data_IF_337746921758
#
_entry.id   IF_337746921758
#
_cell.length_a   1.000
_cell.length_b   1.000
_cell.length_c   1.000
_cell.angle_alpha   90.00
_cell.angle_beta   90.00
_cell.angle_gamma   90.00
#
_symmetry.space_group_name_H-M   'P 1'
#
loop_
_entity.id
_entity.type
_entity.pdbx_description
1 polymer ?
#
# COMPACT_ATOMS: atom_id res chain seq x y z
N UNK A 1 -6.36 -16.04 -10.60
CA UNK A 1 -5.66 -15.53 -9.19
C UNK A 1 -6.58 -14.34 -8.44
N UNK A 2 -6.84 -14.75 -6.88
CA UNK A 2 -7.50 -14.14 -6.64
C UNK A 2 -6.41 -13.57 -5.33
N UNK A 3 -6.92 -12.11 -5.18
CA UNK A 3 -6.00 -10.98 -3.88
C UNK A 3 -6.88 -10.79 -3.03
N UNK A 4 -6.64 -10.84 -1.87
CA UNK A 4 -7.17 -10.60 -0.68
C UNK A 4 -6.42 -9.44 0.07
N UNK A 5 -6.61 -7.89 0.85
CA UNK A 5 -6.28 -6.99 1.38
C UNK A 5 -7.28 -6.84 2.48
N UNK A 6 -6.43 -6.82 3.92
CA UNK A 6 -7.20 -6.76 5.31
C UNK A 6 -6.61 -6.03 5.89
N UNK A 7 -6.75 -4.95 6.63
CA UNK A 7 -6.55 -4.55 8.03
C UNK A 7 -6.95 -5.34 9.03
N UNK A 8 -5.77 -6.57 9.19
CA UNK A 8 -6.32 -7.60 10.30
C UNK A 8 -6.51 -7.16 12.28
N UNK A 9 -5.95 -5.55 12.02
CA UNK A 9 -6.17 -5.46 13.50
C UNK A 9 -5.16 -5.85 14.38
N UNK A 10 -3.99 -7.18 13.94
CA UNK A 10 -2.91 -7.45 15.04
C UNK A 10 -3.36 -8.85 14.63
N UNK A 11 -2.64 -9.99 13.37
CA UNK A 11 -2.78 -11.25 13.13
C UNK A 11 -3.29 -11.95 14.37
N UNK A 12 -2.33 -11.86 15.58
CA UNK A 12 -2.49 -12.61 17.17
C UNK A 12 -3.81 -12.72 17.30
N UNK A 13 -4.26 -11.61 17.52
CA UNK A 13 -5.92 -11.08 18.08
C UNK A 13 -6.93 -11.47 17.21
N UNK A 14 -6.54 -11.60 15.86
CA UNK A 14 -7.92 -12.36 14.72
C UNK A 14 -7.52 -13.45 14.64
N UNK A 15 -6.35 -14.28 14.81
CA UNK A 15 -6.30 -15.70 14.85
C UNK A 15 -7.21 -16.60 15.62
N UNK A 16 -7.04 -16.10 17.21
CA UNK A 16 -7.56 -16.34 18.58
C UNK A 16 -6.64 -17.47 19.04
N UNK A 17 -7.63 -18.46 18.81
CA UNK A 17 -7.33 -20.01 19.42
C UNK A 17 -6.64 -21.00 17.77
N UNK A 18 -7.28 -20.47 16.82
CA UNK A 18 -6.85 -21.23 15.54
C UNK A 18 -5.45 -20.86 15.05
N UNK A 19 -5.12 -21.84 14.35
CA UNK A 19 -3.79 -21.29 13.72
C UNK A 19 -3.32 -20.29 12.53
N UNK A 20 -2.25 -19.91 12.09
CA UNK A 20 -2.14 -19.15 11.16
C UNK A 20 -3.16 -19.92 9.88
N UNK A 21 -2.41 -21.11 9.61
CA UNK A 21 -2.96 -21.37 8.73
C UNK A 21 -4.21 -21.22 8.36
N UNK A 22 -4.94 -21.89 9.17
CA UNK A 22 -6.58 -22.12 9.30
C UNK A 22 -7.22 -21.22 8.77
N UNK A 23 -6.72 -19.79 9.20
CA UNK A 23 -7.13 -18.33 8.99
C UNK A 23 -6.85 -18.06 7.32
N UNK A 24 -6.11 -18.14 6.87
CA UNK A 24 -5.35 -17.90 5.52
C UNK A 24 -5.95 -18.98 4.32
N UNK A 25 -6.24 -20.46 4.87
CA UNK A 25 -6.81 -20.77 4.20
C UNK A 25 -8.85 -20.67 4.17
N UNK A 26 -9.08 -20.21 4.96
CA UNK A 26 -10.37 -19.92 5.06
C UNK A 26 -10.42 -18.48 4.13
N UNK A 27 -9.78 -18.09 3.88
CA UNK A 27 -10.19 -16.35 3.26
C UNK A 27 -9.97 -16.47 1.45
N UNK A 28 -9.62 -18.04 1.32
CA UNK A 28 -9.92 -18.62 -0.17
C UNK A 28 -8.95 -17.83 -1.21
N UNK A 29 -8.34 -17.50 -0.88
CA UNK A 29 -7.44 -16.32 -1.64
C UNK A 29 -5.56 -16.76 -1.89
N UNK A 30 -5.52 -16.43 -3.25
CA UNK A 30 -3.85 -16.80 -3.83
C UNK A 30 -2.94 -15.86 -3.04
N UNK A 31 -3.28 -14.97 -3.16
CA UNK A 31 -2.29 -13.47 -2.47
C UNK A 31 -3.19 -12.95 -1.25
N UNK A 32 -3.01 -12.87 -0.13
CA UNK A 32 -3.46 -12.59 1.25
C UNK A 32 -2.28 -11.05 1.80
N UNK A 33 -2.19 -9.61 1.46
CA UNK A 33 -2.08 -8.57 2.00
C UNK A 33 -2.94 -8.10 3.18
N UNK A 34 -2.19 -8.37 4.25
CA UNK A 34 -2.32 -8.00 5.69
C UNK A 34 -1.69 -6.89 6.09
N UNK A 35 -2.69 -5.83 6.55
CA UNK A 35 -1.97 -4.75 7.29
C UNK A 35 -2.35 -4.81 8.81
N UNK A 36 -1.48 -3.65 9.37
CA UNK A 36 -1.83 -3.73 11.10
C UNK A 36 -1.26 -5.31 11.58
N UNK A 37 -0.23 -5.81 10.59
CA UNK A 37 -0.02 -6.96 11.79
C UNK A 37 0.09 -7.32 13.74
N UNK A 38 0.97 -6.19 14.04
CA UNK A 38 1.13 -5.85 15.23
C UNK A 38 2.30 -6.82 15.27
N UNK A 39 2.96 -7.27 14.46
CA UNK A 39 4.58 -8.45 14.56
C UNK A 39 5.79 -7.18 14.33
N UNK A 40 6.71 -7.61 15.06
CA UNK A 40 7.62 -6.68 14.85
C UNK A 40 8.47 -8.27 14.77
N UNK A 41 10.10 -7.97 14.45
CA UNK A 41 10.81 -8.65 14.07
C UNK A 41 11.26 -9.78 15.25
N UNK A 42 11.60 -9.19 16.60
CA UNK A 42 11.75 -9.61 18.11
C UNK A 42 10.41 -10.65 17.99
N UNK A 43 9.18 -10.35 17.99
CA UNK A 43 8.07 -10.77 18.18
C UNK A 43 7.78 -12.26 17.15
N UNK A 44 8.06 -12.71 15.88
CA UNK A 44 7.67 -13.12 14.93
C UNK A 44 8.17 -14.55 15.40
N UNK A 45 7.18 -15.52 15.55
CA UNK A 45 7.43 -16.46 15.67
C UNK A 45 6.64 -17.63 13.95
N UNK A 46 7.84 -18.70 14.58
CA UNK A 46 7.90 -19.52 13.35
C UNK A 46 6.63 -20.25 12.62
N UNK A 47 5.47 -20.45 13.45
CA UNK A 47 4.34 -21.04 12.97
C UNK A 47 3.80 -19.56 12.41
N UNK A 48 4.06 -18.72 12.43
CA UNK A 48 3.35 -17.41 11.58
C UNK A 48 4.10 -16.55 10.88
N UNK A 49 5.08 -17.17 10.37
CA UNK A 49 6.33 -16.99 9.27
C UNK A 49 6.04 -17.79 8.52
N UNK A 50 6.16 -19.10 8.56
CA UNK A 50 6.68 -20.11 7.82
C UNK A 50 5.18 -21.01 8.07
N UNK A 51 3.94 -21.06 7.41
CA UNK A 51 3.12 -21.76 6.75
C UNK A 51 3.14 -22.41 5.68
N UNK A 52 2.55 -23.87 6.23
CA UNK A 52 2.35 -24.91 4.76
C UNK A 52 1.64 -24.42 3.83
N UNK A 53 2.02 -24.78 2.51
CA UNK A 53 1.65 -23.93 1.33
C UNK A 53 1.37 -22.71 0.89
N UNK A 54 2.67 -21.90 1.68
CA UNK A 54 2.49 -20.60 1.80
C UNK A 54 4.00 -20.04 2.12
N UNK A 55 4.37 -18.70 0.93
CA UNK A 55 5.36 -18.09 1.35
C UNK A 55 5.08 -16.25 1.77
N UNK A 56 5.34 -16.19 3.08
CA UNK A 56 5.48 -14.79 3.35
C UNK A 56 6.47 -13.95 3.40
N UNK A 57 6.08 -12.39 3.05
CA UNK A 57 6.61 -11.19 2.85
C UNK A 57 6.97 -10.38 3.93
N UNK A 58 7.09 -10.04 4.69
CA UNK A 58 6.93 -8.85 5.84
C UNK A 58 7.42 -7.40 5.52
N UNK A 59 6.87 -6.64 5.97
CA UNK A 59 7.54 -5.04 6.90
C UNK A 59 7.30 -4.97 8.04
N UNK A 60 8.43 -4.75 8.95
CA UNK A 60 8.48 -4.84 10.51
C UNK A 60 8.85 -3.49 10.96
N UNK A 61 7.62 -2.93 11.46
CA UNK A 61 8.25 -1.64 12.10
C UNK A 61 9.29 -1.87 13.41
N UNK A 62 10.59 -0.82 12.95
CA UNK A 62 11.55 -0.94 13.64
C UNK A 62 11.60 0.39 14.64
N UNK A 63 10.97 0.80 14.94
CA UNK A 63 10.49 2.40 15.79
C UNK A 63 9.84 1.76 16.90
N UNK A 64 8.92 1.04 17.06
CA UNK A 64 7.47 0.62 18.70
C UNK A 64 7.31 -1.01 18.01
N UNK A 65 7.77 -1.86 18.95
CA UNK A 65 7.14 -3.07 19.09
C UNK A 65 6.13 -3.54 19.47
N UNK A 66 5.08 -4.32 18.44
CA UNK A 66 3.75 -4.56 18.57
C UNK A 66 2.85 -3.69 17.69
N UNK A 67 3.84 -2.55 16.81
CA UNK A 67 2.85 -1.86 16.22
C UNK A 67 3.21 -1.41 14.53
N UNK A 68 1.89 -1.60 13.77
CA UNK A 68 1.85 -1.20 12.33
C UNK A 68 2.46 -2.77 11.73
N UNK A 69 3.15 -3.09 11.07
CA UNK A 69 3.64 -4.08 10.40
C UNK A 69 2.80 -4.31 8.57
N UNK A 70 2.98 -4.62 8.14
CA UNK A 70 2.45 -5.90 6.52
C UNK A 70 3.01 -6.70 6.58
N UNK A 71 2.03 -7.61 5.75
CA UNK A 71 2.39 -8.68 5.07
C UNK A 71 1.73 -9.60 3.90
N UNK A 72 2.41 -10.20 3.13
CA UNK A 72 1.98 -10.65 1.98
C UNK A 72 2.21 -12.43 2.27
N UNK A 73 0.96 -12.64 2.06
CA UNK A 73 1.01 -14.44 2.44
C UNK A 73 1.09 -15.10 0.85
N UNK A 74 1.73 -15.40 0.10
CA UNK A 74 1.47 -15.83 -1.32
C UNK A 74 1.29 -17.59 -1.34
N UNK A 75 0.27 -18.05 -2.11
CA UNK A 75 0.40 -19.13 -2.08
C UNK A 75 1.71 -19.68 -3.12
N UNK A 76 2.10 -20.80 -2.69
CA UNK A 76 3.24 -21.38 -3.70
C UNK A 76 2.99 -21.46 -5.36
N UNK A 77 1.30 -21.20 -5.56
CA UNK A 77 0.95 -21.16 -7.10
C UNK A 77 1.26 -20.33 -7.86
N UNK A 78 1.31 -19.13 -6.32
CA UNK A 78 1.51 -17.52 -6.89
C UNK A 78 2.49 -16.95 -6.33
N UNK A 79 3.76 -17.72 -5.76
CA UNK A 79 5.13 -17.23 -5.49
C UNK A 79 5.49 -15.84 -6.76
N UNK A 80 6.24 -15.01 -5.46
CA UNK A 80 6.32 -13.70 -6.57
C UNK A 80 7.95 -14.23 -6.92
N UNK A 81 8.17 -13.70 -8.25
CA UNK A 81 9.72 -13.60 -8.32
C UNK A 81 10.86 -12.15 -7.96
N UNK A 82 10.03 -11.56 -7.13
CA UNK A 82 10.63 -10.39 -6.42
C UNK A 82 10.26 -9.57 -5.43
N UNK A 83 10.90 -9.63 -4.21
CA UNK A 83 9.88 -8.79 -3.36
C UNK A 83 10.75 -7.90 -2.55
N UNK A 84 9.95 -6.83 -2.01
CA UNK A 84 10.87 -6.24 -1.20
C UNK A 84 10.17 -5.02 -0.18
N UNK A 85 10.42 -4.56 0.79
CA UNK A 85 10.22 -3.98 2.36
C UNK A 85 10.40 -2.57 1.64
N UNK A 86 9.57 -1.82 2.10
CA UNK A 86 9.16 -0.29 2.21
C UNK A 86 9.33 0.32 0.59
N UNK A 87 9.23 1.67 0.49
CA UNK A 87 9.25 2.65 -0.42
C UNK A 87 10.28 2.88 -1.30
N UNK A 88 11.17 2.99 -0.87
CA UNK A 88 12.30 3.74 -0.78
C UNK A 88 13.86 3.03 -1.61
N UNK A 89 13.89 1.73 -0.47
CA UNK A 89 14.93 0.84 -0.99
C UNK A 89 15.88 0.87 0.17
N UNK A 90 15.48 2.10 1.18
CA UNK A 90 16.29 2.09 2.24
C UNK A 90 16.68 0.80 3.30
N UNK A 91 15.37 -0.02 3.43
CA UNK A 91 15.24 -1.08 3.92
C UNK A 91 15.79 -2.67 2.70
N UNK A 92 16.28 -2.33 1.93
CA UNK A 92 16.47 -3.35 0.89
C UNK A 92 18.11 -3.60 0.61
N UNK A 93 18.62 -4.60 0.65
CA UNK A 93 19.74 -5.06 0.41
C UNK A 93 20.35 -5.42 -1.31
N UNK A 94 19.29 -4.55 -2.00
CA UNK A 94 19.55 -4.22 -3.43
C UNK A 94 20.32 -5.67 -4.09
N UNK A 95 19.49 -6.51 -3.77
CA UNK A 95 20.33 -8.06 -4.43
C UNK A 95 18.89 -8.47 -6.01
N UNK A 96 19.22 -9.40 -6.37
CA UNK A 96 18.42 -9.27 -7.98
C UNK A 96 17.03 -9.96 -7.50
N UNK A 97 16.74 -10.59 -6.35
CA UNK A 97 15.02 -10.33 -5.64
C UNK A 97 14.39 -9.27 -5.51
N UNK A 98 15.43 -7.87 -5.18
CA UNK A 98 14.81 -6.77 -4.83
C UNK A 98 13.80 -6.68 -6.25
N UNK A 99 12.93 -5.86 -5.87
CA UNK A 99 11.33 -5.07 -6.83
C UNK A 99 12.72 -3.93 -7.39
N UNK A 100 12.94 -3.50 -7.03
CA UNK A 100 13.87 -1.90 -7.58
C UNK A 100 12.54 -0.74 -8.43
N UNK A 101 13.48 0.13 -8.76
CA UNK A 101 12.59 0.84 -9.53
C UNK A 101 11.91 2.22 -8.90
N UNK A 102 12.86 2.53 -8.06
CA UNK A 102 12.48 3.73 -6.74
C UNK A 102 11.58 4.85 -7.25
N UNK A 103 12.20 5.37 -8.63
CA UNK A 103 11.19 7.09 -9.34
C UNK A 103 12.37 7.96 -8.57
N UNK A 104 11.64 9.66 -8.76
CA UNK A 104 12.44 10.35 -8.29
C UNK A 104 12.55 10.86 -7.07
N UNK A 105 13.03 10.21 -6.13
CA UNK A 105 13.10 10.77 -4.51
C UNK A 105 13.94 11.82 -4.14
N UNK A 106 14.64 13.16 -5.21
CA UNK A 106 15.74 13.81 -4.86
C UNK A 106 15.50 15.13 -4.05
N UNK A 107 14.22 15.41 -4.03
CA UNK A 107 13.79 15.99 -2.99
C UNK A 107 13.71 15.70 -1.30
N UNK A 108 14.00 14.46 -1.28
CA UNK A 108 14.22 14.17 0.18
C UNK A 108 15.44 13.77 0.94
N UNK A 109 15.38 14.01 1.88
CA UNK A 109 16.90 13.52 3.12
C UNK A 109 16.98 11.96 2.46
N UNK A 110 17.94 11.30 2.78
CA UNK A 110 18.44 10.21 3.49
C UNK A 110 17.56 9.44 4.72
N UNK A 111 17.86 10.62 5.77
CA UNK A 111 16.76 10.37 7.21
C UNK A 111 15.40 10.69 6.42
N UNK A 112 15.11 11.28 6.12
CA UNK A 112 13.39 11.03 5.62
C UNK A 112 12.76 9.89 5.08
N UNK A 113 13.68 9.50 3.99
CA UNK A 113 13.68 8.10 3.47
C UNK A 113 13.24 7.18 4.05
N UNK A 114 14.60 6.75 4.92
CA UNK A 114 14.66 5.79 6.32
C UNK A 114 13.51 5.73 7.13
N UNK A 115 13.35 7.14 7.84
CA UNK A 115 12.03 6.93 8.45
C UNK A 115 11.08 6.58 7.79
N UNK A 116 10.28 6.97 6.56
CA UNK A 116 9.23 6.51 5.92
C UNK A 116 9.11 4.92 5.41
N UNK A 117 10.11 4.08 5.90
CA UNK A 117 10.32 3.01 5.66
C UNK A 117 10.34 1.91 7.43
N UNK A 118 10.90 2.95 7.62
CA UNK A 118 11.29 2.67 9.92
C UNK A 118 9.81 2.07 10.01
N UNK A 119 8.73 2.57 9.89
CA UNK A 119 7.31 2.16 10.47
C UNK A 119 7.00 1.04 9.73
N UNK A 120 7.35 0.38 9.08
CA UNK A 120 6.62 -1.08 8.76
C UNK A 120 5.46 -1.28 7.44
N UNK A 121 5.59 0.06 7.00
CA UNK A 121 4.30 -0.11 6.10
C UNK A 121 4.04 -0.41 4.70
N UNK A 122 4.84 -1.14 4.20
CA UNK A 122 4.50 -1.40 2.99
C UNK A 122 5.85 -2.65 2.65
N UNK A 123 5.13 -3.30 1.95
CA UNK A 123 5.60 -4.73 1.60
C UNK A 123 5.50 -4.68 -0.30
N UNK A 124 6.04 -5.02 -0.70
CA UNK A 124 6.34 -5.09 -2.35
C UNK A 124 6.09 -7.05 -2.83
N UNK A 125 5.37 -7.48 -3.44
CA UNK A 125 5.77 -8.35 -4.07
C UNK A 125 5.90 -8.44 -5.24
N UNK A 126 6.16 -8.88 -6.67
CA UNK A 126 6.07 -8.65 -7.96
C UNK A 126 5.97 -10.36 -8.49
N UNK A 127 5.02 -10.23 -9.39
CA UNK A 127 4.59 -12.01 -9.74
C UNK A 127 4.59 -11.99 -11.41
N UNK A 128 4.79 -13.27 -11.77
CA UNK A 128 4.32 -13.21 -13.44
C UNK A 128 2.80 -13.18 -13.39
N UNK A 129 1.91 -12.46 -14.35
CA UNK A 129 0.56 -13.58 -14.58
C UNK A 129 0.79 -13.55 -15.97
N UNK A 130 0.02 -14.58 -16.78
CA UNK A 130 -0.35 -15.00 -17.83
C UNK A 130 -1.87 -14.56 -18.27
N UNK A 131 -1.81 -13.52 -19.02
CA UNK A 131 -2.85 -12.99 -19.57
C UNK A 131 -4.02 -14.08 -20.69
N UNK A 132 -5.03 -13.79 -20.94
CA UNK A 132 -6.19 -14.81 -22.19
C UNK A 132 -5.71 -14.95 -23.35
N UNK A 133 -4.50 -13.52 -23.59
CA UNK A 133 -3.96 -13.67 -25.05
C UNK A 133 -2.40 -14.33 -24.96
N UNK A 134 -2.04 -15.06 -23.97
CA UNK A 134 -1.26 -15.98 -23.94
C UNK A 134 0.26 -15.17 -23.37
N UNK A 135 0.25 -13.94 -23.47
CA UNK A 135 1.30 -12.93 -23.00
C UNK A 135 1.85 -13.28 -21.60
N UNK A 136 2.73 -12.88 -21.09
CA UNK A 136 3.29 -12.77 -19.63
C UNK A 136 3.55 -11.70 -19.42
N UNK A 137 2.91 -11.23 -18.33
CA UNK A 137 3.10 -9.54 -17.77
C UNK A 137 3.67 -10.09 -16.36
N UNK A 138 4.60 -8.82 -16.08
CA UNK A 138 4.96 -8.54 -14.42
C UNK A 138 3.94 -7.33 -13.82
N UNK A 139 3.58 -7.89 -12.77
CA UNK A 139 2.59 -7.78 -12.05
C UNK A 139 3.28 -6.71 -10.82
N UNK A 140 2.91 -5.71 -10.01
CA UNK A 140 3.71 -5.68 -8.68
C UNK A 140 2.63 -5.32 -7.69
N UNK A 141 2.31 -6.00 -6.56
CA UNK A 141 1.65 -6.34 -5.75
C UNK A 141 2.02 -5.00 -4.31
N UNK A 142 1.80 -4.27 -4.42
CA UNK A 142 2.05 -2.92 -3.38
C UNK A 142 1.03 -3.24 -2.33
N UNK A 143 1.46 -3.65 -1.37
CA UNK A 143 0.44 -3.68 0.42
C UNK A 143 0.41 -2.56 1.17
N UNK A 144 0.27 -1.56 1.37
CA UNK A 144 0.50 -0.71 1.82
C UNK A 144 -0.54 -0.52 3.17
N UNK A 145 0.14 0.29 4.33
CA UNK A 145 -0.74 0.66 5.73
C UNK A 145 -0.65 2.82 5.82
N UNK A 146 -0.91 3.32 4.95
CA UNK A 146 -0.81 4.18 4.74
C UNK A 146 -0.94 5.16 6.26
N UNK A 147 -0.20 6.13 6.43
CA UNK A 147 -0.30 6.64 8.27
C UNK A 147 -1.32 7.43 8.23
N UNK A 148 -2.33 7.21 9.30
CA UNK A 148 -3.21 8.04 10.26
C UNK A 148 -2.37 9.65 10.24
N UNK A 149 -3.20 10.55 9.54
CA UNK A 149 -2.36 11.90 10.58
C UNK A 149 -2.73 12.58 11.57
N UNK A 150 -3.65 11.97 11.84
CA UNK A 150 -4.05 12.50 13.23
C UNK A 150 -4.37 13.79 13.83
N UNK A 151 -4.60 14.33 15.02
CA UNK A 151 -4.30 15.75 15.27
C UNK A 151 -3.27 16.43 15.24
N UNK A 152 -2.06 15.34 15.06
CA UNK A 152 -0.53 15.98 14.98
C UNK A 152 -0.37 16.56 13.78
N UNK A 153 0.19 18.05 13.59
CA UNK A 153 0.80 18.68 12.28
C UNK A 153 2.08 17.60 11.76
N UNK A 154 2.79 17.09 12.63
CA UNK A 154 3.93 15.94 11.76
C UNK A 154 2.93 14.74 11.29
N UNK A 155 2.29 14.72 11.78
CA UNK A 155 2.13 13.11 11.14
C UNK A 155 0.56 13.42 10.18
N UNK A 156 0.52 14.71 9.94
CA UNK A 156 0.13 15.00 8.74
C UNK A 156 0.88 15.11 7.77
N UNK A 157 2.42 15.57 7.80
CA UNK A 157 3.40 15.91 7.15
C UNK A 157 4.10 14.34 6.50
N UNK A 158 3.95 13.40 7.68
CA UNK A 158 4.61 12.36 7.28
C UNK A 158 4.16 11.53 6.62
N UNK A 159 2.11 11.49 6.27
CA UNK A 159 1.66 11.13 5.54
C UNK A 159 1.75 11.68 4.31
N UNK A 160 1.62 12.53 4.14
CA UNK A 160 1.61 13.87 2.74
C UNK A 160 3.19 13.09 1.98
N UNK A 161 3.89 13.12 2.72
CA UNK A 161 5.54 12.36 2.35
C UNK A 161 5.18 10.95 2.09
N UNK A 162 4.54 9.95 2.95
CA UNK A 162 4.26 8.92 2.47
C UNK A 162 3.82 8.32 1.04
N UNK A 163 2.69 9.45 1.11
CA UNK A 163 1.64 9.35 -0.14
C UNK A 163 2.53 9.65 -1.37
N UNK A 164 3.22 10.69 -1.11
CA UNK A 164 4.04 10.76 -2.03
C UNK A 164 4.76 10.28 -2.83
N UNK A 165 5.73 9.50 -2.13
CA UNK A 165 6.60 8.26 -2.02
C UNK A 165 6.14 7.75 -2.68
N UNK A 166 5.16 7.03 -2.71
CA UNK A 166 4.15 6.09 -2.46
C UNK A 166 3.87 6.10 -4.45
N UNK A 167 3.20 6.97 -4.64
CA UNK A 167 2.88 7.38 -6.07
C UNK A 167 4.43 7.07 -6.80
N UNK A 168 5.14 7.88 -6.54
CA UNK A 168 6.28 8.00 -6.97
C UNK A 168 6.98 6.61 -7.96
N UNK A 169 7.12 6.16 -6.36
CA UNK A 169 7.14 4.06 -6.77
C UNK A 169 6.16 3.85 -7.84
N UNK A 170 5.36 4.08 -7.42
CA UNK A 170 3.80 3.28 -8.39
C UNK A 170 4.13 3.87 -10.21
N UNK A 171 4.54 5.25 -10.01
CA UNK A 171 4.66 5.55 -11.26
C UNK A 171 6.00 4.97 -11.93
N UNK A 172 6.80 5.24 -11.50
CA UNK A 172 8.71 4.20 -11.60
C UNK A 172 8.57 2.92 -12.14
N UNK A 173 7.25 2.23 -11.96
CA UNK A 173 7.14 0.71 -11.90
C UNK A 173 6.56 0.93 -12.90
N UNK A 174 5.24 1.57 -13.18
CA UNK A 174 4.06 1.94 -14.41
C UNK A 174 5.37 2.05 -15.54
N UNK A 175 6.25 3.13 -15.31
CA UNK A 175 7.06 3.55 -16.60
C UNK A 175 8.17 2.04 -16.93
N UNK A 176 8.60 1.31 -16.31
CA UNK A 176 8.90 -0.33 -16.90
C UNK A 176 8.23 -1.04 -17.35
N UNK A 177 6.77 -0.74 -17.98
CA UNK A 177 5.99 -1.38 -18.31
C UNK A 177 5.86 -2.81 -17.28
N UNK A 178 5.74 -2.33 -16.30
CA UNK A 178 5.19 -3.31 -14.56
C UNK A 178 3.79 -2.73 -14.66
N UNK A 179 2.50 -3.47 -14.83
CA UNK A 179 1.45 -3.50 -14.08
C UNK A 179 1.33 -3.31 -12.48
N UNK A 180 0.71 -2.39 -11.85
CA UNK A 180 0.52 -2.00 -10.55
C UNK A 180 -0.66 -2.56 -10.30
N UNK A 181 -0.76 -3.10 -9.13
CA UNK A 181 -1.96 -3.53 -8.15
C UNK A 181 -1.36 -2.72 -6.73
N UNK A 182 -2.21 -1.79 -6.35
CA UNK A 182 -2.02 -0.97 -4.92
C UNK A 182 -2.95 -1.41 -4.42
N UNK A 183 -3.14 -2.12 -2.70
CA UNK A 183 -3.84 -2.26 -1.77
C UNK A 183 -3.74 -2.19 -0.46
N UNK A 184 -4.68 -2.09 0.29
CA UNK A 184 -4.20 -1.93 1.80
C UNK A 184 -5.04 -0.75 2.61
N UNK A 185 -4.49 -0.56 3.40
CA UNK A 185 -5.49 0.56 4.46
C UNK A 185 -4.97 2.05 4.11
N UNK A 186 -5.56 2.74 2.91
CA UNK A 186 -5.32 3.98 2.81
C UNK A 186 -5.69 5.07 3.40
N UNK A 187 -6.57 4.93 4.65
CA UNK A 187 -6.75 5.89 5.88
C UNK A 187 -6.91 6.83 5.26
N UNK A 188 -7.93 6.98 4.05
CA UNK A 188 -8.85 7.87 3.48
C UNK A 188 -10.32 7.14 2.92
N UNK A 189 -10.83 8.05 3.00
CA UNK A 189 -12.19 8.27 2.26
C UNK A 189 -11.94 8.90 0.65
N UNK A 190 -12.40 8.17 -0.19
CA UNK A 190 -12.36 9.30 -1.48
C UNK A 190 -14.17 10.49 -1.81
N UNK A 191 -14.86 9.51 -1.67
CA UNK A 191 -16.75 10.24 -1.96
C UNK A 191 -17.12 9.66 -1.12
N UNK A 192 -18.48 10.88 -1.15
CA UNK A 192 -19.37 10.61 0.00
C UNK A 192 -19.83 9.54 0.09
N UNK A 193 -20.51 8.82 -0.53
CA UNK A 193 -20.91 7.26 -0.68
C UNK A 193 -19.68 6.41 0.31
N UNK A 194 -18.83 6.63 0.81
CA UNK A 194 -17.85 5.92 1.30
C UNK A 194 -17.81 6.41 3.14
N UNK A 195 -18.51 7.57 3.27
CA UNK A 195 -18.54 7.73 4.37
C UNK A 195 -19.75 7.66 5.07
N UNK A 196 -20.17 7.41 6.27
CA UNK A 196 -21.81 7.40 6.91
C UNK A 196 -21.67 8.56 8.07
N UNK A 197 -20.72 9.72 7.90
CA UNK A 197 -21.24 10.67 8.92
C UNK A 197 -21.75 11.71 8.02
N UNK A 198 -22.13 12.53 8.33
CA UNK A 198 -23.01 13.82 8.30
C UNK A 198 -21.87 15.01 7.59
N UNK A 199 -20.53 14.65 8.25
CA UNK A 199 -19.54 16.42 8.17
C UNK A 199 -18.79 15.78 6.99
N UNK A 200 -19.78 16.25 5.55
CA UNK A 200 -19.17 16.60 4.43
C UNK A 200 -19.43 17.59 4.27
N UNK A 201 -18.50 18.69 4.78
CA UNK A 201 -18.18 19.89 4.41
C UNK A 201 -16.98 20.44 3.67
N UNK A 202 -16.53 22.14 3.76
CA UNK A 202 -15.62 22.10 2.64
C UNK A 202 -14.68 21.83 2.81
N UNK A 203 -14.34 21.40 4.06
CA UNK A 203 -13.01 20.98 4.55
C UNK A 203 -12.62 19.53 4.29
N UNK A 204 -13.63 19.05 4.95
CA UNK A 204 -13.48 17.60 4.46
C UNK A 204 -12.79 17.39 2.60
N UNK A 205 -13.24 17.93 1.82
CA UNK A 205 -13.16 17.86 0.31
C UNK A 205 -11.92 18.77 0.19
N UNK A 206 -11.74 19.60 1.29
CA UNK A 206 -10.14 20.06 0.83
C UNK A 206 -8.75 19.10 1.34
N UNK A 207 -9.17 17.49 2.37
CA UNK A 207 -8.20 17.15 2.78
C UNK A 207 -7.22 16.71 1.54
N UNK A 208 -5.85 17.43 1.80
CA UNK A 208 -4.97 16.53 1.14
C UNK A 208 -5.00 15.73 0.39
N UNK A 209 -4.80 14.42 1.56
CA UNK A 209 -5.05 12.95 0.86
C UNK A 209 -5.68 12.47 -0.13
N UNK A 210 -7.13 12.88 -0.13
CA UNK A 210 -8.32 13.48 -0.95
C UNK A 210 -7.88 13.47 -2.08
N UNK A 211 -7.36 14.83 -2.34
CA UNK A 211 -6.90 15.32 -3.77
C UNK A 211 -5.94 14.53 -4.33
N UNK A 212 -5.10 14.28 -2.99
CA UNK A 212 -3.94 13.31 -3.81
C UNK A 212 -4.48 12.09 -4.24
N UNK A 213 -5.38 11.14 -3.88
CA UNK A 213 -5.97 10.00 -4.27
C UNK A 213 -7.08 10.12 -5.58
N UNK A 214 -7.71 11.28 -5.44
CA UNK A 214 -8.62 11.98 -6.71
C UNK A 214 -7.74 11.84 -7.85
N UNK A 215 -6.81 12.94 -8.14
CA UNK A 215 -5.67 12.51 -8.63
C UNK A 215 -4.94 11.38 -9.63
N UNK A 216 -4.48 10.37 -8.39
CA UNK A 216 -3.79 9.17 -8.94
C UNK A 216 -4.99 8.28 -9.45
N UNK A 217 -6.20 8.69 -9.67
CA UNK A 217 -7.12 8.34 -10.71
C UNK A 217 -7.10 8.80 -11.93
N UNK A 218 -7.97 8.14 -12.95
CA UNK A 218 -8.08 8.52 -14.54
C UNK A 218 -9.21 9.39 -14.52
N UNK A 219 -8.83 10.71 -15.02
CA UNK A 219 -9.82 11.82 -14.75
C UNK A 219 -11.56 11.31 -15.01
N UNK A 220 -11.81 10.32 -15.43
CA UNK A 220 -13.25 9.85 -15.89
C UNK A 220 -13.59 9.57 -14.43
N UNK A 221 -12.93 9.36 -13.81
CA UNK A 221 -13.32 8.57 -12.37
C UNK A 221 -12.70 9.24 -10.75
N UNK A 222 -12.98 10.63 -11.07
CA UNK A 222 -12.53 11.58 -10.31
C UNK A 222 -13.80 12.10 -9.54
N UNK A 223 -14.01 12.18 -8.51
CA UNK A 223 -14.93 12.84 -7.52
C UNK A 223 -14.87 14.54 -8.16
N UNK A 224 -16.29 15.11 -9.18
CA UNK A 224 -15.87 16.56 -9.25
C UNK A 224 -16.05 17.46 -8.12
N UNK A 225 -16.54 16.97 -6.42
CA UNK A 225 -16.95 17.76 -5.61
C UNK A 225 -15.09 17.81 -4.95
N UNK A 226 -14.56 17.48 -5.04
CA UNK A 226 -12.67 17.56 -5.14
C UNK A 226 -12.21 18.56 -5.78
N UNK A 227 -11.97 19.76 -5.05
CA UNK A 227 -10.52 20.58 -5.40
C UNK A 227 -9.56 20.07 -6.68
N UNK A 228 -9.31 20.72 -7.52
CA UNK A 228 -7.93 20.48 -8.07
C UNK A 228 -6.51 20.89 -7.40
N UNK A 229 -5.69 20.17 -7.59
CA UNK A 229 -4.34 20.65 -6.96
C UNK A 229 -3.86 21.53 -7.32
N UNK A 230 -4.52 22.72 -8.20
CA UNK A 230 -4.09 23.98 -8.44
C UNK A 230 -4.72 25.02 -7.27
N UNK A 231 -5.53 24.47 -7.08
CA UNK A 231 -6.87 25.51 -6.38
C UNK A 231 -6.47 25.62 -4.86
N UNK A 232 -6.03 24.63 -4.18
CA UNK A 232 -6.04 24.37 -2.99
C UNK A 232 -4.42 24.52 -1.81
N UNK A 233 -3.07 24.31 -2.45
CA UNK A 233 -1.80 23.90 -2.31
C UNK A 233 -0.78 25.20 -2.40
N UNK A 234 -0.99 26.15 -1.63
CA UNK A 234 0.61 27.37 -1.82
C UNK A 234 1.61 26.95 -0.67
N UNK A 235 1.14 25.29 -0.04
CA UNK A 235 2.39 25.07 0.87
C UNK A 235 2.65 23.61 0.73
N UNK A 236 2.02 22.78 0.20
CA UNK A 236 1.96 21.15 0.01
C UNK A 236 2.28 21.04 -1.47
N UNK A 237 2.93 21.65 -2.35
CA UNK A 237 3.56 21.49 -4.01
C UNK A 237 4.09 19.72 -3.61
N UNK A 238 3.33 19.07 -4.29
CA UNK A 238 3.79 17.51 -4.69
C UNK A 238 4.60 17.66 -5.97
N UNK A 239 5.72 17.81 -5.50
CA UNK A 239 6.30 17.85 -6.82
C UNK A 239 6.49 17.20 -7.98
N UNK A 240 6.27 17.08 -9.68
CA UNK A 240 6.74 16.53 -10.55
C UNK A 240 5.79 15.33 -10.83
N UNK A 241 4.46 15.44 -10.84
CA UNK A 241 3.23 14.43 -11.09
C UNK A 241 2.46 14.41 -12.37
N UNK A 242 2.44 13.43 -13.01
CA UNK A 242 1.22 12.98 -14.18
C UNK A 242 0.26 12.74 -13.51
N UNK A 243 -0.02 11.65 -12.55
CA UNK A 243 -1.17 11.19 -11.78
C UNK A 243 -2.51 10.89 -12.94
N UNK A 244 -3.37 10.34 -13.05
CA UNK A 244 -3.99 9.79 -14.11
C UNK A 244 -3.94 8.38 -14.62
N UNK A 245 -3.65 7.82 -13.87
CA UNK A 245 -2.70 6.29 -14.01
C UNK A 245 -3.85 4.78 -13.72
N UNK A 246 -4.35 5.48 -12.21
CA UNK A 246 -4.92 4.68 -11.64
C UNK A 246 -6.69 4.54 -11.93
N UNK A 247 -6.79 2.94 -11.80
CA UNK A 247 -8.37 3.05 -11.85
C UNK A 247 -8.94 2.43 -10.07
N UNK A 248 -10.12 2.87 -9.80
CA UNK A 248 -11.23 2.08 -8.43
C UNK A 248 -11.60 0.99 -9.46
N UNK A 249 -10.89 0.15 -8.63
CA UNK A 249 -11.27 -1.34 -9.70
C UNK A 249 -12.56 -1.68 -8.40
N UNK A 250 -12.71 -1.16 -7.31
CA UNK A 250 -13.80 -1.41 -6.40
C UNK A 250 -15.00 -1.19 -6.95
N UNK A 251 -15.32 0.47 -7.21
CA UNK A 251 -16.22 1.23 -7.61
C UNK A 251 -16.22 0.44 -9.31
N UNK A 252 -15.35 0.14 -9.90
CA UNK A 252 -15.98 -0.64 -11.17
C UNK A 252 -16.28 -1.75 -11.18
N UNK A 253 -16.41 -2.34 -10.09
CA UNK A 253 -17.05 -3.66 -9.94
C UNK A 253 -17.90 -3.76 -9.28
N UNK A 254 -17.96 -2.68 -8.75
CA UNK A 254 -19.88 -2.44 -7.97
C UNK A 254 -20.18 -0.77 -8.33
N UNK A 255 -20.87 -0.61 -9.88
CA UNK A 255 -20.84 0.30 -9.74
C UNK A 255 -22.59 0.79 -8.76
N UNK A 256 -22.39 1.61 -8.44
CA UNK A 256 -23.48 1.80 -7.43
C UNK A 256 -25.51 2.45 -7.77
#
# INVERSE_FOLDING_TARGET
MKILTWNINGIRASRGKSSAKSLLDSLCADIICLQETKITRDMLDEPTAIIDGYESYFSFSRKRSGYSGTANYCKKTASPNKAEEGLTGKCSNHSETTVGCYGNMESYSDNDLEALDAEGRCVITQHKIRLPTSEVKDVAIINVYVPRAGEKEDRLHYKLKFLSVLQSRCEALLKQNIHVILVGDLNLTHQKLDNCESIYDEDFLRLPSRIWFNEMLQESEHDPSIPCVDSCLNEFTLPDREGGHFSDIFRRLHPG
#
